data_IF_271512458210
#
_entry.id   IF_271512458210
#
_cell.length_a   1.000
_cell.length_b   1.000
_cell.length_c   1.000
_cell.angle_alpha   90.00
_cell.angle_beta   90.00
_cell.angle_gamma   90.00
#
_symmetry.space_group_name_H-M   'P 1'
#
loop_
_entity.id
_entity.type
_entity.pdbx_description
1 polymer ?
#
# COMPACT_ATOMS: atom_id res chain seq x y z
N UNK A 1 4.23 6.85 -1.62
CA UNK A 1 3.44 6.81 -0.14
C UNK A 1 4.31 7.42 1.00
N UNK A 2 3.55 7.92 1.63
CA UNK A 2 4.17 8.52 2.97
C UNK A 2 4.53 7.28 3.42
N UNK A 3 6.22 7.73 3.79
CA UNK A 3 6.37 7.44 5.39
C UNK A 3 6.59 8.02 6.00
N UNK A 4 5.63 7.66 7.30
CA UNK A 4 5.11 8.63 8.57
C UNK A 4 5.95 9.85 8.65
N UNK A 5 7.41 9.62 8.39
CA UNK A 5 7.87 10.80 8.66
C UNK A 5 8.37 12.01 7.37
N UNK A 6 7.75 11.46 6.36
CA UNK A 6 7.92 12.38 5.20
C UNK A 6 6.82 12.08 3.97
N UNK A 7 5.27 12.57 4.24
CA UNK A 7 4.21 12.83 3.15
C UNK A 7 4.71 13.09 2.37
N UNK A 8 4.18 12.87 1.10
CA UNK A 8 5.23 13.66 0.06
C UNK A 8 3.36 14.38 -0.65
N UNK A 9 2.42 13.89 0.00
CA UNK A 9 1.29 15.18 -0.21
C UNK A 9 0.37 15.27 0.73
N UNK A 10 -0.72 15.92 0.81
CA UNK A 10 -2.12 16.31 1.66
C UNK A 10 -2.15 15.24 1.71
N UNK A 11 -2.77 14.13 0.88
CA UNK A 11 -3.42 12.90 1.36
C UNK A 11 -2.71 12.25 2.07
N UNK A 12 -1.35 11.81 1.80
CA UNK A 12 -0.64 10.91 2.52
C UNK A 12 -0.07 11.43 3.92
N UNK A 13 -0.26 12.90 4.41
CA UNK A 13 -0.15 13.63 4.99
C UNK A 13 -1.40 13.04 6.51
N UNK A 14 -2.53 13.21 5.55
CA UNK A 14 -3.89 12.32 6.01
C UNK A 14 -4.15 11.34 7.01
N UNK A 15 -3.20 10.49 5.84
CA UNK A 15 -3.00 8.95 6.38
C UNK A 15 -2.10 9.08 7.61
N UNK A 16 -0.79 9.58 7.44
CA UNK A 16 0.08 9.56 8.78
C UNK A 16 -0.88 10.26 9.90
N UNK A 17 -1.75 11.02 10.14
CA UNK A 17 -2.64 11.09 10.77
C UNK A 17 -3.13 10.06 11.73
N UNK A 18 -4.23 9.77 10.75
CA UNK A 18 -4.92 8.71 10.83
C UNK A 18 -4.25 7.34 11.83
N UNK A 19 -2.74 6.76 11.28
CA UNK A 19 -2.30 6.06 11.93
C UNK A 19 -1.63 6.58 13.08
N UNK A 20 -0.95 7.66 13.62
CA UNK A 20 -0.81 8.34 14.85
C UNK A 20 -2.16 8.38 15.88
N UNK A 21 -3.41 8.79 15.31
CA UNK A 21 -4.24 8.49 15.93
C UNK A 21 -4.96 7.24 16.42
N UNK A 22 -4.63 5.96 15.65
CA UNK A 22 -4.94 4.73 15.69
C UNK A 22 -3.67 4.55 16.80
N UNK A 23 -2.86 4.77 17.36
CA UNK A 23 -1.85 4.64 18.08
C UNK A 23 -2.31 5.14 19.38
N UNK A 24 -2.48 6.51 19.30
CA UNK A 24 -3.11 7.10 20.55
C UNK A 24 -4.24 6.61 21.34
N UNK A 25 -4.77 5.86 20.28
CA UNK A 25 -6.42 5.23 20.63
C UNK A 25 -6.10 3.97 21.19
N UNK A 26 -5.07 2.98 21.01
CA UNK A 26 -4.41 1.46 21.44
C UNK A 26 -3.69 1.79 22.90
N UNK A 27 -2.67 2.78 22.71
CA UNK A 27 -2.06 3.24 23.74
C UNK A 27 -3.24 3.37 24.85
N UNK A 28 -4.22 3.94 24.81
CA UNK A 28 -5.18 4.60 26.27
C UNK A 28 -6.08 4.06 26.49
N UNK A 29 -6.74 3.22 25.69
CA UNK A 29 -7.93 2.56 25.75
C UNK A 29 -7.96 1.18 25.16
N UNK A 30 -6.74 0.15 24.72
CA UNK A 30 -6.59 -1.15 24.26
C UNK A 30 -7.07 -1.16 22.89
N UNK A 31 -7.54 -0.25 22.02
CA UNK A 31 -8.52 -0.26 20.57
C UNK A 31 -7.31 -0.79 19.95
N UNK A 32 -7.54 -2.13 19.12
CA UNK A 32 -6.84 -3.05 18.39
C UNK A 32 -7.03 -2.43 16.91
N UNK A 33 -6.04 -2.20 16.11
CA UNK A 33 -6.63 -1.39 14.99
C UNK A 33 -5.63 -1.99 13.65
N UNK A 34 -5.63 -2.13 12.66
CA UNK A 34 -4.96 -2.74 11.72
C UNK A 34 -4.85 -2.24 10.75
N UNK A 35 -3.68 -1.17 10.28
CA UNK A 35 -3.50 -0.24 9.20
C UNK A 35 -3.00 -0.63 8.01
N UNK A 36 -3.73 -0.85 6.76
CA UNK A 36 -3.28 -1.06 5.70
C UNK A 36 -2.68 -0.05 4.95
N UNK A 37 -1.61 -0.28 4.41
CA UNK A 37 -0.87 0.44 3.33
C UNK A 37 -0.90 -0.14 1.77
N UNK A 38 -2.02 0.17 1.85
CA UNK A 38 -2.44 -0.45 0.17
C UNK A 38 -1.77 0.90 -0.88
N UNK A 39 -1.06 0.26 -1.57
CA UNK A 39 -0.60 0.57 -2.62
C UNK A 39 -1.33 1.19 -4.29
N UNK A 40 -2.16 -0.15 -4.93
CA UNK A 40 -2.79 -0.45 -5.86
C UNK A 40 -3.04 -1.77 -5.54
N UNK A 41 -4.63 -1.48 -5.98
CA UNK A 41 -5.81 -3.06 -5.24
C UNK A 41 -6.70 -2.59 -6.25
N UNK A 42 -6.70 -3.87 -7.64
CA UNK A 42 -7.22 -3.48 -9.12
C UNK A 42 -7.36 -5.05 -9.61
N UNK A 43 -8.47 -5.81 -10.39
CA UNK A 43 -8.77 -6.72 -10.80
C UNK A 43 -7.64 -7.32 -11.73
N UNK A 44 -6.65 -6.72 -12.00
CA UNK A 44 -5.24 -7.02 -12.59
C UNK A 44 -4.27 -5.66 -12.44
N UNK A 45 -2.89 -6.25 -12.61
CA UNK A 45 -2.33 -5.45 -12.49
C UNK A 45 -2.34 -4.86 -14.21
N UNK A 46 -2.47 -2.79 -14.20
CA UNK A 46 -2.41 -2.53 -15.75
C UNK A 46 -1.02 -1.81 -15.83
N UNK A 47 -0.14 -1.22 -15.40
CA UNK A 47 1.27 -0.68 -15.41
C UNK A 47 2.27 -1.45 -14.34
N UNK A 48 3.95 -0.80 -15.07
CA UNK A 48 5.06 -1.18 -14.29
C UNK A 48 5.30 -1.28 -13.39
N UNK A 49 4.20 -0.20 -12.15
CA UNK A 49 3.94 -0.18 -10.98
C UNK A 49 3.11 -0.75 -10.27
N UNK A 50 2.15 -1.18 -10.88
CA UNK A 50 1.44 -2.33 -10.36
C UNK A 50 2.01 -3.98 -10.08
N UNK A 51 3.57 -3.90 -10.62
CA UNK A 51 3.85 -5.20 -10.72
C UNK A 51 4.91 -5.49 -9.76
N UNK A 52 4.67 -4.35 -8.52
CA UNK A 52 5.65 -4.33 -7.47
C UNK A 52 4.39 -4.47 -6.28
N UNK A 53 3.52 -3.24 -6.48
CA UNK A 53 2.64 -2.57 -5.74
C UNK A 53 1.30 -3.37 -5.82
N UNK A 54 0.92 -4.76 -6.70
CA UNK A 54 -0.59 -4.89 -6.32
C UNK A 54 -0.70 -5.60 -5.36
N UNK A 55 -2.15 -5.66 -4.90
CA UNK A 55 -2.82 -6.39 -3.92
C UNK A 55 -4.04 -7.09 -4.78
N UNK A 56 -4.48 -7.93 -5.01
CA UNK A 56 -5.47 -8.78 -5.13
C UNK A 56 -6.37 -8.55 -4.89
N UNK A 57 -7.90 -8.54 -4.89
CA UNK A 57 -8.86 -8.81 -4.38
C UNK A 57 -8.62 -9.89 -3.45
N UNK A 58 -8.83 -11.24 -3.24
CA UNK A 58 -8.68 -11.86 -3.18
C UNK A 58 -7.59 -11.88 -1.54
N UNK A 59 -6.17 -11.69 -1.90
CA UNK A 59 -5.24 -11.13 -0.60
C UNK A 59 -5.82 -9.86 0.01
N UNK A 60 -6.50 -9.12 -0.39
CA UNK A 60 -6.94 -7.94 0.20
C UNK A 60 -8.47 -8.54 1.33
N UNK A 61 -9.23 -9.37 0.78
CA UNK A 61 -10.26 -9.89 1.45
C UNK A 61 -9.51 -10.94 2.68
N UNK A 62 -8.59 -11.45 2.37
CA UNK A 62 -7.71 -12.52 3.11
C UNK A 62 -7.05 -11.24 4.50
N UNK A 63 -6.66 -9.75 3.99
CA UNK A 63 -6.53 -9.44 4.89
C UNK A 63 -7.37 -8.77 6.14
N UNK A 64 -8.47 -8.33 5.61
CA UNK A 64 -9.52 -7.77 6.47
C UNK A 64 -10.34 -8.69 7.19
N UNK A 65 -10.21 -10.38 6.93
CA UNK A 65 -10.83 -11.45 7.49
C UNK A 65 -9.80 -12.06 8.29
N UNK A 66 -8.66 -11.86 8.18
CA UNK A 66 -7.21 -12.15 9.17
C UNK A 66 -7.49 -11.06 10.51
N UNK A 67 -7.08 -10.14 9.78
CA UNK A 67 -7.59 -9.01 11.11
C UNK A 67 -8.85 -9.32 11.93
N UNK A 68 -9.83 -9.31 10.98
CA UNK A 68 -10.89 -9.36 11.91
C UNK A 68 -10.74 -10.80 13.06
N UNK A 69 -10.51 -12.05 12.79
CA UNK A 69 -10.28 -13.18 13.38
C UNK A 69 -8.99 -13.69 13.90
N UNK A 70 -8.05 -12.90 14.15
CA UNK A 70 -6.82 -12.87 14.35
C UNK A 70 -7.35 -12.67 16.50
N UNK A 71 -6.60 -13.56 16.73
CA UNK A 71 -6.61 -13.46 18.58
C UNK A 71 -6.28 -12.36 18.92
N UNK A 72 -5.20 -11.92 18.56
CA UNK A 72 -4.40 -10.61 18.87
C UNK A 72 -3.66 -9.59 17.46
N UNK A 73 -4.43 -8.46 17.09
CA UNK A 73 -3.91 -7.35 16.39
C UNK A 73 -3.04 -6.83 16.69
N UNK A 74 -3.71 -5.94 17.82
CA UNK A 74 -2.47 -4.96 18.61
C UNK A 74 -2.77 -3.69 17.81
N UNK A 75 -2.06 -2.66 18.16
CA UNK A 75 -2.14 -1.57 16.61
C UNK A 75 -0.65 -2.07 15.56
N UNK A 76 -1.03 -2.34 14.45
CA UNK A 76 -0.04 -3.34 13.36
C UNK A 76 -0.63 -2.44 12.23
N UNK A 77 0.84 -1.85 11.90
CA UNK A 77 0.91 -1.41 10.35
C UNK A 77 1.45 -1.69 9.34
N UNK A 78 0.35 -2.43 8.56
CA UNK A 78 1.12 -3.91 7.64
C UNK A 78 1.30 -2.97 6.09
N UNK A 79 2.27 -3.58 5.13
CA UNK A 79 1.61 -3.25 3.64
C UNK A 79 1.15 -4.39 3.04
N UNK A 80 0.00 -4.15 2.53
CA UNK A 80 -0.92 -4.75 1.85
C UNK A 80 -0.68 -5.01 0.09
N UNK A 81 -0.06 -5.84 -0.03
CA UNK A 81 0.34 -6.46 -1.17
C UNK A 81 0.09 -7.91 -1.36
N UNK A 82 -0.31 -8.36 -2.53
CA UNK A 82 0.47 -9.95 -2.75
C UNK A 82 1.30 -10.60 -2.76
N UNK A 83 2.00 -11.52 -3.38
CA UNK A 83 3.30 -12.03 -3.30
C UNK A 83 4.28 -11.72 -4.40
N UNK A 84 3.84 -10.51 -5.08
CA UNK A 84 4.27 -9.83 -6.25
C UNK A 84 6.25 -10.43 -5.75
N UNK A 85 6.48 -10.72 -6.82
CA UNK A 85 8.27 -11.11 -7.29
C UNK A 85 9.20 -9.96 -6.65
N UNK A 86 8.46 -8.78 -7.18
CA UNK A 86 9.21 -7.59 -6.89
C UNK A 86 8.70 -6.76 -5.31
N UNK A 87 9.51 -6.87 -4.48
CA UNK A 87 9.15 -6.04 -3.10
C UNK A 87 9.79 -5.08 -3.08
N UNK A 88 9.53 -3.85 -3.00
CA UNK A 88 10.41 -2.75 -2.93
C UNK A 88 10.13 -2.38 -1.21
N UNK A 89 8.99 -3.28 -0.56
CA UNK A 89 8.55 -3.13 0.88
C UNK A 89 8.77 -3.90 1.93
N UNK A 90 9.46 -4.02 3.28
CA UNK A 90 8.61 -4.60 4.09
C UNK A 90 7.38 -5.77 4.47
N UNK A 91 6.80 -6.85 4.10
CA UNK A 91 5.28 -6.85 4.15
C UNK A 91 5.33 -7.84 5.39
N UNK A 92 6.17 -8.10 5.73
CA UNK A 92 6.51 -8.81 7.33
C UNK A 92 5.83 -9.37 8.39
N UNK A 93 5.20 -7.78 8.51
CA UNK A 93 4.35 -7.29 9.62
C UNK A 93 3.26 -7.92 10.20
N UNK A 94 2.43 -8.34 8.68
CA UNK A 94 1.09 -9.03 8.40
C UNK A 94 0.96 -10.53 9.67
N UNK A 95 2.40 -11.00 9.67
CA UNK A 95 2.40 -12.54 9.37
C UNK A 95 2.10 -13.12 11.00
N UNK A 96 1.96 -12.20 12.16
CA UNK A 96 1.45 -12.60 13.07
C UNK A 96 0.04 -12.42 13.38
N UNK A 97 -0.91 -11.72 12.30
CA UNK A 97 -2.13 -12.37 11.90
C UNK A 97 -2.59 -13.19 11.01
N UNK A 98 -2.00 -14.15 10.62
CA UNK A 98 -1.47 -15.13 9.88
C UNK A 98 -2.13 -14.77 8.32
N UNK A 99 -1.47 -13.75 7.55
CA UNK A 99 -1.98 -13.10 6.58
C UNK A 99 -0.55 -13.99 5.62
N UNK A 100 -1.28 -14.45 4.49
CA UNK A 100 -0.52 -15.54 3.68
C UNK A 100 -0.89 -15.36 1.88
N UNK A 101 -0.22 -14.07 1.64
CA UNK A 101 -0.78 -13.84 0.08
C UNK A 101 -0.68 -15.33 -0.60
N UNK A 102 -1.72 -15.16 -1.81
CA UNK A 102 -1.58 -16.01 -2.72
C UNK A 102 -1.61 -16.07 -4.26
N UNK A 103 -1.63 -14.84 -4.25
CA UNK A 103 -2.09 -13.74 -6.00
C UNK A 103 -0.35 -13.30 -5.96
N UNK A 104 0.22 -13.18 -7.16
CA UNK A 104 1.19 -12.26 -7.89
C UNK A 104 1.02 -11.71 -8.84
N UNK A 105 2.24 -11.38 -9.89
CA UNK A 105 2.11 -10.39 -10.60
C UNK A 105 2.32 -11.28 -12.05
N UNK A 106 2.81 -12.50 -11.84
CA UNK A 106 3.76 -12.88 -12.85
C UNK A 106 2.91 -13.23 -13.99
N UNK A 107 1.51 -13.78 -13.95
CA UNK A 107 1.11 -14.34 -14.79
C UNK A 107 0.50 -13.05 -16.06
N UNK A 108 0.53 -12.02 -15.36
CA UNK A 108 0.23 -10.61 -15.96
C UNK A 108 1.58 -9.81 -16.76
N UNK A 109 2.83 -10.19 -15.80
CA UNK A 109 3.78 -9.79 -16.78
C UNK A 109 4.10 -9.26 -17.85
N UNK A 110 3.96 -10.64 -18.76
CA UNK A 110 4.42 -10.33 -20.11
C UNK A 110 3.45 -9.41 -20.72
N UNK A 111 2.36 -9.35 -20.28
CA UNK A 111 1.33 -8.49 -21.10
C UNK A 111 1.54 -6.84 -20.67
N UNK A 112 1.89 -6.84 -19.45
CA UNK A 112 2.15 -5.20 -18.64
C UNK A 112 3.74 -4.84 -19.78
N UNK A 113 4.46 -5.63 -19.57
CA UNK A 113 5.78 -5.25 -20.71
C UNK A 113 5.66 -5.18 -21.58
N UNK A 114 5.08 -6.02 -22.43
CA UNK A 114 4.25 -5.76 -24.05
C UNK A 114 4.01 -5.05 -24.41
N UNK A 115 2.85 -4.21 -23.21
CA UNK A 115 1.89 -3.49 -23.84
C UNK A 115 1.99 -1.82 -23.81
N UNK A 116 2.60 -1.86 -22.44
CA UNK A 116 2.95 -0.42 -21.39
C UNK A 116 4.27 0.00 -21.86
N UNK A 117 4.28 1.29 -22.18
CA UNK A 117 5.43 1.99 -22.33
C UNK A 117 6.61 2.13 -20.96
N UNK A 118 7.74 2.05 -20.89
CA UNK A 118 8.24 2.37 -19.12
C UNK A 118 8.18 3.78 -19.61
N UNK A 119 7.93 3.68 -17.83
CA UNK A 119 7.70 5.45 -17.52
C UNK A 119 9.32 5.76 -17.09
N UNK A 120 9.62 7.37 -17.87
CA UNK A 120 10.23 7.96 -17.33
C UNK A 120 11.19 7.88 -16.07
N UNK A 121 12.12 7.36 -15.54
CA UNK A 121 12.76 7.29 -14.21
C UNK A 121 12.98 8.65 -13.87
N UNK A 122 12.91 9.84 -13.90
CA UNK A 122 12.77 10.41 -14.04
C UNK A 122 11.75 11.67 -13.23
N UNK A 123 10.43 10.99 -13.96
CA UNK A 123 9.13 11.76 -13.20
C UNK A 123 9.01 11.43 -11.92
N UNK A 124 8.26 11.94 -11.44
CA UNK A 124 7.79 12.60 -9.67
C UNK A 124 7.25 11.14 -9.62
N UNK A 125 6.32 10.38 -10.15
CA UNK A 125 5.95 9.37 -9.68
C UNK A 125 6.17 8.21 -9.74
N UNK A 126 7.30 8.35 -10.15
CA UNK A 126 8.30 7.08 -10.26
C UNK A 126 9.57 7.08 -9.29
N UNK A 127 9.78 8.07 -8.99
CA UNK A 127 10.71 8.63 -7.95
C UNK A 127 10.03 8.43 -6.30
N UNK A 128 9.18 8.21 -6.24
CA UNK A 128 7.75 8.54 -5.14
C UNK A 128 7.55 7.77 -5.24
N UNK A 129 6.88 7.17 -3.78
CA UNK A 129 5.55 6.34 -3.45
C UNK A 129 3.93 6.22 -3.79
N UNK A 130 3.57 7.75 -3.66
CA UNK A 130 2.72 8.19 -3.87
C UNK A 130 2.34 7.99 -4.98
N UNK A 131 2.52 7.54 -6.41
CA UNK A 131 2.58 7.45 -7.78
C UNK A 131 1.99 8.85 -8.04
N UNK A 132 0.33 8.34 -8.82
CA UNK A 132 -0.39 9.86 -9.64
C UNK A 132 -0.65 10.97 -8.48
N UNK A 133 -0.68 10.40 -7.35
CA UNK A 133 -0.90 11.94 -6.23
C UNK A 133 0.14 12.80 -6.09
N UNK A 134 1.34 12.32 -6.17
CA UNK A 134 2.48 13.44 -6.29
C UNK A 134 2.55 14.05 -6.94
N UNK A 135 1.75 14.31 -8.17
CA UNK A 135 1.79 15.23 -9.63
C UNK A 135 0.48 16.05 -9.62
N UNK A 136 -0.83 15.46 -8.08
CA UNK A 136 -2.03 16.52 -8.21
C UNK A 136 -1.48 18.13 -7.73
N UNK A 137 -1.76 19.19 -8.20
CA UNK A 137 -1.49 20.26 -7.89
C UNK A 137 -2.55 20.56 -6.37
N UNK A 138 -1.22 21.24 -5.88
CA UNK A 138 -1.72 21.89 -4.68
C UNK A 138 -2.65 23.21 -4.62
N UNK A 139 -3.69 23.66 -3.67
CA UNK A 139 -4.50 24.82 -4.31
C UNK A 139 -4.07 26.00 -4.53
N UNK A 140 -2.28 26.15 -3.38
CA UNK A 140 -1.62 27.14 -4.15
C UNK A 140 -0.75 27.20 -4.89
N UNK A 141 -0.95 26.21 -6.11
CA UNK A 141 -0.01 26.48 -7.22
C UNK A 141 -0.59 26.99 -8.50
N UNK A 142 0.13 28.06 -9.05
CA UNK A 142 -0.27 28.95 -10.12
C UNK A 142 -0.80 28.27 -11.34
N UNK A 143 -1.78 29.10 -11.73
CA UNK A 143 -3.09 27.87 -13.09
C UNK A 143 -1.89 28.14 -14.09
#
# INVERSE_FOLDING_TARGET
>A
MCIRDRPDTLYGLSKCFVEDLSRLYWDKWGIETLCLRIFSSFPEPEDHRHLWSWLSFRDCVQYVTRGLMAPRVGHTIAFGMSDNRLKVVDDSKAGHIGYQPQDNTEAFRAKVEGSVPWPDPNAPEVKRYGGVYVTFPHPDDPA
#
